data_IF_668928767860
#
_entry.id   IF_668928767860
#
_cell.length_a   1.000
_cell.length_b   1.000
_cell.length_c   1.000
_cell.angle_alpha   90.00
_cell.angle_beta   90.00
_cell.angle_gamma   90.00
#
_symmetry.space_group_name_H-M   'P 1'
#
loop_
_entity.id
_entity.type
_entity.pdbx_description
1 polymer ?
#
# COMPACT_ATOMS: atom_id res chain seq x y z
N UNK A 1 -23.87 56.83 29.80
CA UNK A 1 -22.26 56.68 30.43
C UNK A 1 -21.52 55.22 30.21
N UNK A 2 -20.25 55.82 29.52
CA UNK A 2 -19.30 54.51 29.05
C UNK A 2 -19.64 53.02 28.89
N UNK A 3 -19.00 52.95 27.71
CA UNK A 3 -17.34 52.75 27.33
C UNK A 3 -17.98 51.77 25.84
N UNK A 4 -16.62 52.11 25.10
CA UNK A 4 -16.40 51.25 24.20
C UNK A 4 -15.51 50.25 23.96
N UNK A 5 -15.52 49.27 23.00
CA UNK A 5 -14.70 48.64 22.92
C UNK A 5 -14.76 48.16 21.24
N UNK A 6 -13.62 48.88 20.70
CA UNK A 6 -13.17 48.28 19.37
C UNK A 6 -12.78 46.97 19.44
N UNK A 7 -12.98 46.03 18.15
CA UNK A 7 -12.43 44.64 17.95
C UNK A 7 -12.42 44.74 16.67
N UNK A 8 -11.23 44.51 15.80
CA UNK A 8 -11.20 44.12 14.36
C UNK A 8 -11.46 43.31 13.83
N UNK A 9 -11.58 42.80 12.50
CA UNK A 9 -11.69 41.69 11.95
C UNK A 9 -10.46 41.27 10.98
N UNK A 10 -9.59 40.16 11.21
CA UNK A 10 -8.27 39.55 10.49
C UNK A 10 -8.28 37.96 10.77
N UNK A 11 -8.09 37.29 9.57
CA UNK A 11 -7.74 35.90 9.23
C UNK A 11 -8.86 34.74 8.82
N UNK A 12 -8.18 33.74 8.41
CA UNK A 12 -8.72 32.76 8.38
C UNK A 12 -9.00 32.33 6.83
N UNK A 13 -8.04 32.60 5.85
CA UNK A 13 -7.19 31.24 4.81
C UNK A 13 -8.23 30.36 4.99
N UNK A 14 -8.53 30.10 3.80
CA UNK A 14 -8.59 28.91 3.29
C UNK A 14 -8.11 28.43 2.01
N UNK A 15 -6.94 27.95 2.45
CA UNK A 15 -5.70 27.37 1.49
C UNK A 15 -6.37 26.05 0.78
N UNK A 16 -6.12 26.15 -0.45
CA UNK A 16 -6.76 25.22 -1.75
C UNK A 16 -5.25 24.60 -1.85
N UNK A 17 -5.66 22.88 -1.26
CA UNK A 17 -4.27 22.35 -1.62
C UNK A 17 -4.16 21.96 -2.80
N UNK A 18 -3.06 22.37 -3.46
CA UNK A 18 -2.07 21.61 -5.00
C UNK A 18 -2.25 20.05 -4.24
N UNK A 19 -2.81 19.16 -5.13
CA UNK A 19 -2.83 17.56 -5.02
C UNK A 19 -1.19 17.52 -6.13
N UNK A 20 -0.39 17.48 -4.85
CA UNK A 20 0.44 16.45 -4.98
C UNK A 20 -0.28 15.34 -4.22
N UNK A 21 -0.23 14.67 -4.26
CA UNK A 21 -0.41 12.78 -3.68
C UNK A 21 0.69 12.79 -3.03
N UNK A 22 1.34 13.89 -1.99
CA UNK A 22 2.48 12.96 -1.45
C UNK A 22 1.65 11.85 -0.46
N UNK A 23 1.24 10.30 -0.70
CA UNK A 23 1.14 9.48 0.36
C UNK A 23 2.28 9.43 0.92
N UNK A 24 2.15 10.14 1.91
CA UNK A 24 2.39 10.28 3.72
C UNK A 24 2.39 9.52 4.67
N UNK A 25 3.40 8.44 4.23
CA UNK A 25 2.84 7.28 5.28
C UNK A 25 3.64 7.97 6.22
N UNK A 26 2.75 8.74 8.16
CA UNK A 26 3.16 9.04 8.39
C UNK A 26 3.58 7.77 9.99
N UNK A 27 4.66 7.76 10.20
CA UNK A 27 4.97 6.53 11.29
C UNK A 27 4.68 7.16 12.36
N UNK A 28 3.22 7.09 13.21
CA UNK A 28 3.16 7.33 14.12
C UNK A 28 3.57 5.73 14.66
N UNK A 29 3.83 6.09 15.93
CA UNK A 29 3.69 4.89 17.08
C UNK A 29 2.53 4.24 17.22
N UNK A 30 2.33 3.09 17.94
CA UNK A 30 1.67 2.58 18.29
C UNK A 30 0.73 2.41 18.79
N UNK A 31 -0.65 3.39 18.37
CA UNK A 31 -1.87 4.03 19.59
C UNK A 31 -2.98 3.62 18.85
N UNK A 32 -3.57 2.95 18.23
CA UNK A 32 -4.69 2.57 17.60
C UNK A 32 -4.32 1.95 16.25
N UNK A 33 -4.26 0.74 16.03
CA UNK A 33 -4.05 -0.18 14.96
C UNK A 33 -5.63 -0.26 14.66
N UNK A 34 -6.20 1.24 14.05
CA UNK A 34 -7.20 0.65 12.81
C UNK A 34 -6.78 0.34 12.03
N UNK A 35 -7.57 -1.53 11.69
CA UNK A 35 -6.94 -2.28 10.46
C UNK A 35 -6.80 -1.39 9.26
N UNK A 36 -5.50 -1.53 8.61
CA UNK A 36 -5.52 -1.00 7.49
C UNK A 36 -6.84 -1.22 6.45
N UNK A 37 -7.28 -0.15 5.86
CA UNK A 37 -8.31 -0.85 5.20
C UNK A 37 -8.39 -1.13 3.79
N UNK A 38 -6.72 -0.84 3.28
CA UNK A 38 -6.33 -0.94 2.23
C UNK A 38 -5.76 -2.23 1.96
N UNK A 39 -5.77 -2.81 1.21
CA UNK A 39 -4.82 -4.39 0.72
C UNK A 39 -6.11 -5.29 -0.43
N UNK A 40 -5.35 -6.21 -0.93
CA UNK A 40 -5.79 -7.14 -1.72
C UNK A 40 -6.35 -7.86 -0.20
N UNK A 41 -7.99 -8.01 -0.64
CA UNK A 41 -8.51 -9.01 0.53
C UNK A 41 -8.75 -10.55 0.33
N UNK A 42 -8.06 -11.23 1.00
CA UNK A 42 -7.59 -13.07 0.71
C UNK A 42 -9.37 -13.17 1.63
N UNK A 43 -9.92 -13.69 1.11
CA UNK A 43 -11.27 -14.43 2.14
C UNK A 43 -11.14 -15.44 3.15
N UNK A 44 -11.87 -15.39 4.65
CA UNK A 44 -11.34 -16.98 5.64
C UNK A 44 -12.63 -16.86 5.95
N UNK A 45 -13.16 -17.60 6.26
CA UNK A 45 -14.15 -17.96 6.79
C UNK A 45 -14.10 -18.91 8.15
N UNK A 46 -14.21 -18.47 9.34
CA UNK A 46 -14.18 -19.20 11.05
C UNK A 46 -15.42 -19.99 11.20
N UNK A 47 -15.42 -21.43 11.59
CA UNK A 47 -16.53 -22.22 11.70
C UNK A 47 -15.97 -22.96 13.02
N UNK A 48 -17.02 -22.69 14.27
CA UNK A 48 -16.71 -23.21 15.57
C UNK A 48 -17.59 -24.75 15.44
N UNK A 49 -16.41 -26.10 15.47
CA UNK A 49 -17.57 -27.53 15.74
C UNK A 49 -18.09 -27.24 17.04
N UNK A 50 -19.30 -27.18 17.02
CA UNK A 50 -19.92 -27.44 18.26
C UNK A 50 -20.23 -28.92 19.12
N UNK A 51 -19.82 -29.18 20.21
CA UNK A 51 -20.06 -30.61 20.83
C UNK A 51 -21.98 -31.17 20.89
N UNK A 52 -21.95 -31.90 20.86
CA UNK A 52 -23.96 -32.90 21.12
C UNK A 52 -24.74 -31.92 21.43
N UNK A 53 -24.26 -31.33 22.78
CA UNK A 53 -24.80 -30.00 23.51
C UNK A 53 -25.01 -28.93 22.73
N UNK A 54 -24.24 -28.50 21.16
CA UNK A 54 -24.19 -27.09 21.30
C UNK A 54 -23.84 -26.23 21.65
N UNK A 55 -22.73 -26.59 22.33
CA UNK A 55 -21.66 -25.56 22.95
C UNK A 55 -20.36 -26.24 22.24
N UNK A 56 -19.35 -24.77 21.99
CA UNK A 56 -18.15 -24.29 21.71
C UNK A 56 -17.59 -24.65 22.31
N UNK A 57 -15.41 -25.21 21.70
CA UNK A 57 -14.82 -25.52 22.84
C UNK A 57 -15.03 -24.66 24.59
N UNK A 58 -14.95 -25.08 25.77
CA UNK A 58 -14.93 -24.48 26.56
C UNK A 58 -13.41 -24.04 27.30
N UNK A 59 -12.97 -24.20 26.69
CA UNK A 59 -11.02 -24.32 27.37
C UNK A 59 -10.00 -24.02 26.02
N UNK A 60 -9.61 -23.61 26.15
CA UNK A 60 -8.36 -23.19 24.69
C UNK A 60 -7.72 -21.56 24.94
N UNK A 61 -6.85 -21.67 23.60
CA UNK A 61 -6.42 -20.71 23.39
C UNK A 61 -7.02 -19.70 22.37
N UNK A 62 -8.45 -20.82 21.65
CA UNK A 62 -9.23 -20.01 20.82
C UNK A 62 -10.80 -20.49 20.61
N UNK A 63 -11.12 -19.70 21.66
CA UNK A 63 -12.71 -20.44 21.46
C UNK A 63 -13.80 -19.27 21.69
N UNK A 64 -13.07 -17.85 21.59
CA UNK A 64 -14.31 -17.00 21.60
C UNK A 64 -14.28 -16.35 20.47
N UNK A 65 -15.23 -15.29 20.24
CA UNK A 65 -14.50 -14.42 19.04
C UNK A 65 -14.14 -13.60 18.71
N UNK A 66 -13.73 -12.72 20.20
CA UNK A 66 -12.53 -11.75 20.61
C UNK A 66 -11.62 -12.72 20.20
N UNK A 67 -10.76 -13.61 20.04
CA UNK A 67 -10.00 -14.43 20.26
C UNK A 67 -9.51 -14.59 19.07
N UNK A 68 -10.44 -15.07 18.24
CA UNK A 68 -10.42 -15.44 16.48
C UNK A 68 -10.04 -13.99 15.70
N UNK A 69 -10.94 -12.62 16.34
CA UNK A 69 -10.43 -11.41 16.04
C UNK A 69 -9.20 -11.14 16.01
N UNK A 70 -9.13 -11.29 17.34
CA UNK A 70 -7.24 -10.95 17.72
C UNK A 70 -6.30 -11.81 16.67
N UNK A 71 -6.81 -12.31 16.34
CA UNK A 71 -5.63 -13.68 15.39
C UNK A 71 -5.91 -12.78 14.03
N UNK A 72 -6.95 -12.55 13.43
CA UNK A 72 -7.36 -11.82 12.23
C UNK A 72 -6.08 -10.45 12.44
N UNK A 73 -6.32 -9.91 13.74
CA UNK A 73 -5.74 -8.25 13.64
C UNK A 73 -4.01 -8.50 13.46
N UNK A 74 -3.53 -10.08 14.46
CA UNK A 74 -2.33 -9.79 14.17
C UNK A 74 -1.64 -10.74 13.16
N UNK A 75 -1.91 -11.54 12.19
CA UNK A 75 -2.21 -11.71 10.95
C UNK A 75 -2.11 -10.46 10.14
N UNK A 76 -3.35 -9.14 10.13
CA UNK A 76 -3.17 -8.23 9.08
C UNK A 76 -1.89 -7.40 9.56
N UNK A 77 -1.32 -7.64 11.06
CA UNK A 77 0.10 -6.68 11.27
C UNK A 77 0.92 -7.23 10.77
N UNK A 78 1.00 -8.48 10.57
CA UNK A 78 2.28 -9.39 10.13
C UNK A 78 2.50 -8.86 8.49
N UNK A 79 1.21 -8.90 8.28
CA UNK A 79 0.80 -8.69 6.59
C UNK A 79 1.61 -6.90 6.33
N UNK A 80 1.39 -6.11 7.09
CA UNK A 80 1.47 -4.85 6.97
C UNK A 80 3.28 -4.44 7.41
N UNK A 81 3.45 -4.77 8.14
CA UNK A 81 4.61 -4.99 8.80
C UNK A 81 5.79 -5.28 7.75
N UNK A 82 5.54 -6.22 6.73
CA UNK A 82 5.98 -6.35 5.39
C UNK A 82 5.41 -5.99 4.47
N UNK A 83 4.82 -4.53 4.45
CA UNK A 83 4.23 -4.02 3.23
C UNK A 83 3.62 -4.52 2.39
N UNK A 84 2.80 -6.16 2.57
CA UNK A 84 2.48 -6.71 1.99
C UNK A 84 1.04 -6.31 1.39
N UNK A 85 0.77 -6.40 0.14
CA UNK A 85 -0.53 -5.84 -0.64
C UNK A 85 -1.94 -6.64 -0.15
N UNK A 86 -1.48 -8.25 0.30
CA UNK A 86 -2.45 -8.76 1.03
C UNK A 86 -2.75 -8.85 2.79
N UNK A 87 -4.12 -8.69 2.47
CA UNK A 87 -5.00 -8.70 4.05
C UNK A 87 -5.99 -9.67 4.35
N UNK A 88 -5.96 -10.14 5.57
CA UNK A 88 -6.77 -11.32 5.84
C UNK A 88 -8.53 -10.29 6.00
N UNK A 89 -9.43 -10.85 4.89
CA UNK A 89 -10.67 -10.57 5.23
C UNK A 89 -11.75 -11.70 5.63
N UNK A 90 -12.06 -11.59 7.01
CA UNK A 90 -12.81 -12.27 7.84
C UNK A 90 -14.67 -12.29 7.39
N UNK A 91 -14.93 -12.87 7.03
CA UNK A 91 -16.42 -12.95 6.29
C UNK A 91 -17.33 -13.33 7.14
N UNK A 92 -16.53 -13.65 8.76
CA UNK A 92 -17.78 -14.23 9.94
C UNK A 92 -17.56 -15.14 10.63
N UNK A 93 -17.85 -15.37 11.56
CA UNK A 93 -18.02 -16.57 12.53
C UNK A 93 -19.11 -17.29 12.55
N UNK A 94 -19.07 -18.79 12.27
CA UNK A 94 -20.42 -19.72 12.14
C UNK A 94 -20.17 -20.60 13.14
N UNK A 95 -21.39 -20.82 14.04
CA UNK A 95 -21.73 -22.33 14.46
C UNK A 95 -22.05 -23.56 13.76
N UNK A 96 -21.17 -24.56 13.72
CA UNK A 96 -21.56 -25.75 12.98
C UNK A 96 -21.93 -26.48 13.97
N UNK A 97 -23.67 -26.89 14.25
CA UNK A 97 -24.41 -27.85 14.62
C UNK A 97 -24.67 -28.97 13.90
N UNK A 98 -24.32 -30.29 14.80
CA UNK A 98 -24.86 -31.34 14.53
C UNK A 98 -23.76 -31.90 13.72
N UNK A 99 -22.39 -31.46 13.81
CA UNK A 99 -21.15 -32.02 13.47
C UNK A 99 -20.36 -32.81 14.75
N UNK A 100 -20.78 -33.28 15.74
CA UNK A 100 -20.07 -33.53 16.75
C UNK A 100 -18.87 -34.44 16.86
N UNK A 101 -19.18 -35.00 16.05
CA UNK A 101 -17.97 -36.17 15.46
C UNK A 101 -16.73 -35.81 15.60
N UNK A 102 -16.55 -34.13 14.65
CA UNK A 102 -15.49 -33.63 14.83
C UNK A 102 -15.15 -32.61 15.64
N UNK A 103 -15.74 -32.53 16.51
CA UNK A 103 -15.59 -31.79 17.68
C UNK A 103 -14.02 -31.55 18.88
N UNK A 104 -14.07 -33.15 18.45
CA UNK A 104 -12.60 -33.38 19.20
C UNK A 104 -11.27 -34.46 17.81
N UNK A 105 -11.81 -33.68 17.04
CA UNK A 105 -10.56 -33.70 15.69
C UNK A 105 -9.64 -33.30 15.79
N UNK A 106 -8.66 -34.03 15.75
CA UNK A 106 -7.29 -33.47 16.15
C UNK A 106 -6.46 -32.64 14.47
N UNK A 107 -5.58 -32.26 14.75
CA UNK A 107 -4.78 -31.22 13.62
C UNK A 107 -3.80 -32.43 12.74
N UNK A 108 -4.31 -33.70 11.86
CA UNK A 108 -3.88 -33.97 11.33
C UNK A 108 -4.25 -34.55 10.24
N UNK A 109 -3.84 -34.77 8.97
CA UNK A 109 -4.42 -34.64 7.36
C UNK A 109 -5.20 -35.93 7.73
N UNK A 110 -5.97 -36.97 8.06
CA UNK A 110 -6.74 -37.63 8.05
C UNK A 110 -8.52 -37.24 8.73
N UNK A 111 -7.94 -36.26 9.57
CA UNK A 111 -9.15 -35.62 10.22
C UNK A 111 -9.86 -34.76 9.14
N UNK A 112 -8.42 -33.50 9.46
CA UNK A 112 -8.54 -32.29 8.28
C UNK A 112 -9.15 -33.03 6.67
N UNK A 113 -8.83 -33.67 6.11
CA UNK A 113 -9.49 -34.66 4.85
C UNK A 113 -11.05 -34.74 5.12
N UNK A 114 -11.26 -35.66 6.31
CA UNK A 114 -12.63 -36.28 6.70
C UNK A 114 -13.54 -34.99 6.31
N UNK A 115 -13.17 -33.88 7.41
CA UNK A 115 -14.42 -32.77 7.68
C UNK A 115 -14.67 -31.87 6.52
N UNK A 116 -13.09 -31.84 5.55
CA UNK A 116 -13.70 -31.51 4.49
C UNK A 116 -14.20 -31.97 3.15
N UNK A 117 -14.38 -33.27 2.90
CA UNK A 117 -15.27 -33.91 2.46
C UNK A 117 -16.33 -33.81 3.11
N UNK A 118 -16.56 -33.99 3.97
CA UNK A 118 -18.12 -33.77 4.86
C UNK A 118 -19.01 -32.39 4.36
N UNK A 119 -17.73 -31.31 4.61
CA UNK A 119 -18.20 -30.43 4.69
C UNK A 119 -18.62 -29.43 3.10
N UNK A 120 -17.61 -30.34 2.34
CA UNK A 120 -17.94 -29.90 0.73
C UNK A 120 -19.06 -31.03 0.49
N UNK A 121 -19.92 -32.45 1.17
CA UNK A 121 -20.69 -33.22 0.71
C UNK A 121 -22.41 -32.25 1.46
N UNK A 122 -22.05 -31.24 2.48
CA UNK A 122 -23.44 -30.55 2.91
C UNK A 122 -22.75 -29.33 3.40
N UNK A 123 -22.62 -28.47 2.48
CA UNK A 123 -22.03 -27.42 2.63
C UNK A 123 -23.00 -27.09 3.83
N UNK A 124 -24.48 -26.56 3.67
CA UNK A 124 -25.39 -25.96 4.84
C UNK A 124 -24.74 -26.19 5.82
N UNK A 125 -24.80 -27.59 6.48
CA UNK A 125 -24.59 -27.53 7.68
C UNK A 125 -23.07 -27.07 7.78
N UNK A 126 -21.95 -27.15 7.59
CA UNK A 126 -20.38 -27.10 7.68
C UNK A 126 -20.31 -25.80 7.33
N UNK A 127 -21.53 -24.72 6.71
CA UNK A 127 -21.15 -23.56 6.32
C UNK A 127 -20.18 -23.25 5.27
N UNK A 128 -19.94 -24.66 4.39
CA UNK A 128 -18.30 -24.48 3.67
C UNK A 128 -19.31 -23.10 2.64
N UNK A 129 -17.91 -22.81 2.67
CA UNK A 129 -17.83 -21.67 1.04
C UNK A 129 -16.63 -22.17 0.28
N UNK A 130 -17.16 -22.43 -1.03
CA UNK A 130 -16.46 -22.19 -2.07
C UNK A 130 -15.32 -21.18 -2.87
N UNK A 131 -15.15 -20.12 -2.21
CA UNK A 131 -15.09 -18.59 -2.25
C UNK A 131 -14.26 -17.82 -1.14
N UNK A 132 -14.02 -18.86 -0.34
CA UNK A 132 -12.67 -18.66 0.91
C UNK A 132 -12.35 -19.75 1.47
N UNK A 133 -11.07 -19.76 2.31
CA UNK A 133 -10.33 -20.92 2.89
C UNK A 133 -11.38 -20.80 4.55
N UNK A 134 -11.84 -21.84 4.55
CA UNK A 134 -13.04 -22.63 5.74
C UNK A 134 -12.08 -23.01 6.66
N UNK A 135 -12.03 -22.20 8.15
CA UNK A 135 -11.13 -22.20 8.83
C UNK A 135 -12.18 -23.23 9.84
N UNK A 136 -12.36 -24.21 10.55
CA UNK A 136 -12.74 -25.21 11.61
C UNK A 136 -12.18 -25.26 12.53
N UNK A 137 -12.41 -24.75 13.67
CA UNK A 137 -12.51 -24.77 15.21
C UNK A 137 -12.93 -25.62 15.82
N UNK A 138 -11.96 -26.92 16.85
CA UNK A 138 -12.50 -28.12 17.03
C UNK A 138 -11.90 -27.43 18.50
N UNK A 139 -12.06 -28.77 19.64
CA UNK A 139 -11.95 -28.91 20.65
C UNK A 139 -10.73 -29.53 21.31
N UNK A 140 -10.04 -30.21 20.62
CA UNK A 140 -8.34 -31.15 20.87
C UNK A 140 -7.47 -30.12 21.35
N UNK A 141 -6.26 -30.99 21.83
CA UNK A 141 -5.70 -29.94 22.19
C UNK A 141 -4.12 -29.87 21.17
N UNK A 142 -4.49 -30.61 20.17
CA UNK A 142 -3.50 -30.25 19.41
C UNK A 142 -3.43 -28.31 18.69
N UNK A 143 -2.30 -28.18 17.54
CA UNK A 143 -1.85 -27.21 17.21
C UNK A 143 -3.25 -26.75 16.11
N UNK A 144 -2.68 -26.63 14.90
CA UNK A 144 -3.50 -26.66 13.62
C UNK A 144 -2.78 -27.51 12.23
N UNK A 145 -3.74 -27.56 11.22
CA UNK A 145 -2.97 -28.42 9.77
C UNK A 145 -4.06 -27.55 8.69
N UNK A 146 -3.05 -27.39 7.85
CA UNK A 146 -3.48 -26.47 6.35
C UNK A 146 -3.25 -27.68 5.53
N UNK A 147 -4.05 -26.98 4.09
CA UNK A 147 -3.55 -28.20 3.07
C UNK A 147 -3.45 -26.85 1.79
N UNK A 148 -2.28 -27.33 1.06
CA UNK A 148 -1.51 -26.79 -0.42
C UNK A 148 -2.58 -27.00 -0.92
N UNK A 149 -1.91 -25.45 -1.88
CA UNK A 149 -2.82 -25.68 -3.22
C UNK A 149 -2.70 -27.03 -4.31
N UNK A 150 -3.86 -27.91 -4.77
CA UNK A 150 -4.56 -27.10 -5.12
C UNK A 150 -5.86 -26.99 -3.91
N UNK A 151 -5.79 -27.94 -3.39
CA UNK A 151 -7.03 -28.17 -2.22
C UNK A 151 -6.83 -26.81 -0.94
N UNK A 152 -6.75 -26.12 -0.99
CA UNK A 152 -6.02 -24.97 -0.20
C UNK A 152 -7.39 -23.78 0.77
N UNK A 153 -8.02 -24.88 0.66
CA UNK A 153 -9.70 -24.08 0.59
C UNK A 153 -10.20 -24.42 2.21
N UNK A 154 -8.80 -25.27 3.00
CA UNK A 154 -9.44 -25.71 4.15
C UNK A 154 -8.09 -25.48 5.22
N UNK A 155 -8.60 -24.91 6.63
CA UNK A 155 -7.69 -25.14 7.73
C UNK A 155 -8.47 -25.58 9.14
N UNK A 156 -7.70 -27.15 9.25
CA UNK A 156 -8.46 -27.35 10.98
C UNK A 156 -7.49 -27.01 11.69
N UNK A 157 -8.06 -26.23 12.83
CA UNK A 157 -7.74 -25.82 14.03
C UNK A 157 -8.27 -26.34 15.32
N UNK A 158 -7.24 -26.43 16.17
CA UNK A 158 -7.35 -26.95 18.17
C UNK A 158 -6.93 -25.81 18.60
N UNK A 159 -7.05 -26.43 20.30
CA UNK A 159 -7.19 -25.67 21.14
C UNK A 159 -5.42 -24.84 21.65
N UNK A 160 -4.87 -25.58 21.00
CA UNK A 160 -3.38 -25.47 21.80
C UNK A 160 -2.52 -24.36 20.27
N UNK A 161 -2.60 -23.44 20.43
CA UNK A 161 -2.05 -22.63 19.28
C UNK A 161 -1.98 -21.34 20.16
N UNK A 162 -0.92 -20.67 18.98
CA UNK A 162 -0.46 -19.40 18.90
C UNK A 162 -0.80 -18.13 18.59
N UNK A 163 -0.61 -16.82 18.39
CA UNK A 163 -1.13 -16.00 17.88
C UNK A 163 -1.41 -15.37 16.76
N UNK A 164 -0.05 -16.36 16.24
CA UNK A 164 0.35 -16.64 14.51
C UNK A 164 0.14 -17.79 13.93
N UNK A 165 -0.60 -18.82 14.78
CA UNK A 165 -1.35 -19.68 13.85
C UNK A 165 -2.31 -19.79 12.95
N UNK A 166 -2.97 -19.02 12.92
CA UNK A 166 -3.89 -19.19 11.53
C UNK A 166 -3.14 -18.34 10.60
N UNK A 167 -2.09 -17.14 10.57
CA UNK A 167 -1.34 -16.65 9.68
C UNK A 167 -0.24 -17.85 9.36
N UNK A 168 0.31 -18.31 9.59
CA UNK A 168 1.15 -19.53 9.67
C UNK A 168 0.15 -20.50 8.61
N UNK A 169 -0.64 -21.04 8.81
CA UNK A 169 -1.63 -21.98 8.22
C UNK A 169 -1.72 -21.18 6.80
N UNK A 170 -2.68 -20.40 6.87
CA UNK A 170 -2.95 -19.47 5.64
C UNK A 170 -1.72 -19.47 4.41
N UNK A 171 -0.54 -19.34 5.69
CA UNK A 171 0.91 -19.13 4.97
C UNK A 171 0.88 -20.62 3.68
N UNK A 172 0.49 -21.69 4.75
CA UNK A 172 0.63 -23.06 3.51
C UNK A 172 -0.56 -23.27 2.39
N UNK A 173 -1.42 -22.40 3.16
CA UNK A 173 -2.67 -22.15 1.80
C UNK A 173 -2.19 -21.49 0.56
N UNK A 174 -0.96 -20.41 0.77
CA UNK A 174 -0.64 -19.48 -0.05
C UNK A 174 0.73 -20.24 -0.59
N UNK A 175 0.86 -21.44 -0.44
CA UNK A 175 2.05 -22.14 -0.98
C UNK A 175 3.42 -21.60 -0.18
N UNK A 176 3.08 -21.71 0.67
CA UNK A 176 4.67 -21.65 1.79
C UNK A 176 4.95 -22.83 2.60
N UNK A 177 6.29 -23.39 2.28
CA UNK A 177 6.84 -24.13 3.17
C UNK A 177 7.47 -24.02 4.76
N UNK A 178 7.50 -24.67 5.62
CA UNK A 178 7.98 -24.83 6.93
C UNK A 178 9.96 -24.54 6.09
N UNK A 179 10.19 -23.07 7.17
CA UNK A 179 11.71 -22.97 6.73
C UNK A 179 12.71 -23.99 7.49
N UNK A 180 12.56 -24.78 7.59
CA UNK A 180 13.47 -26.51 7.83
C UNK A 180 12.24 -27.07 7.09
N UNK A 181 11.45 -27.29 5.91
CA UNK A 181 11.32 -28.61 5.32
C UNK A 181 12.62 -28.39 4.39
N UNK A 182 12.47 -30.48 4.20
CA UNK A 182 13.86 -30.93 3.87
C UNK A 182 13.44 -31.70 2.55
N UNK A 183 12.58 -31.44 2.38
CA UNK A 183 12.34 -32.48 1.20
C UNK A 183 12.30 -31.57 -0.18
N UNK A 184 12.10 -31.62 -1.16
CA UNK A 184 11.94 -30.58 -2.35
C UNK A 184 13.02 -29.34 -3.09
N UNK A 185 14.14 -29.56 -1.84
CA UNK A 185 14.89 -28.43 -2.37
C UNK A 185 15.17 -27.19 -1.11
N UNK A 186 14.26 -27.50 -0.01
CA UNK A 186 13.82 -26.23 1.03
C UNK A 186 12.59 -25.99 1.28
N UNK A 187 12.28 -24.46 2.03
CA UNK A 187 10.98 -24.28 1.68
C UNK A 187 10.86 -23.46 0.23
N UNK A 188 11.70 -23.48 -0.65
CA UNK A 188 11.66 -23.38 -2.06
C UNK A 188 12.31 -21.84 -2.38
N UNK A 189 12.73 -20.98 -1.39
CA UNK A 189 13.02 -19.46 -1.19
C UNK A 189 14.81 -19.35 -0.90
N UNK A 190 15.39 -18.97 -1.94
CA UNK A 190 17.25 -18.56 -1.75
C UNK A 190 17.32 -17.63 -1.19
N UNK A 191 16.52 -16.79 0.18
CA UNK A 191 16.64 -15.66 0.74
C UNK A 191 16.38 -16.31 2.65
N UNK A 192 16.34 -17.62 2.51
CA UNK A 192 15.92 -18.12 3.64
C UNK A 192 17.03 -18.94 3.85
N UNK A 193 18.03 -19.02 5.13
CA UNK A 193 19.04 -19.66 5.26
C UNK A 193 18.96 -21.67 6.01
N UNK A 194 19.29 -21.97 5.69
CA UNK A 194 19.32 -23.58 5.82
C UNK A 194 18.96 -23.36 7.77
N UNK A 195 17.97 -24.33 8.39
CA UNK A 195 17.64 -24.44 9.44
C UNK A 195 16.83 -25.99 9.44
N UNK A 196 16.90 -26.32 11.47
CA UNK A 196 16.45 -27.47 11.60
C UNK A 196 14.99 -26.78 12.60
N UNK A 197 14.20 -27.77 12.95
CA UNK A 197 12.77 -27.14 13.98
C UNK A 197 13.43 -27.64 15.31
N UNK A 198 14.57 -28.22 15.58
CA UNK A 198 15.69 -28.57 16.83
C UNK A 198 16.40 -27.82 16.99
N UNK A 199 16.61 -26.96 15.96
CA UNK A 199 18.38 -25.96 16.58
C UNK A 199 17.27 -24.44 17.34
N UNK A 200 18.91 -24.07 17.93
CA UNK A 200 18.98 -23.15 18.38
C UNK A 200 19.24 -21.74 17.23
N UNK A 201 19.48 -20.56 17.96
CA UNK A 201 19.81 -19.64 17.26
C UNK A 201 21.33 -19.58 16.95
N UNK A 202 21.83 -20.04 17.94
CA UNK A 202 23.56 -20.47 18.07
C UNK A 202 23.61 -21.84 17.50
N UNK A 203 22.80 -22.65 16.85
CA UNK A 203 23.02 -23.97 16.17
C UNK A 203 23.16 -23.90 14.60
N UNK A 204 21.70 -22.51 14.10
CA UNK A 204 21.82 -21.62 13.05
C UNK A 204 22.39 -21.30 12.63
N UNK A 205 23.23 -20.02 13.39
CA UNK A 205 24.37 -19.39 12.75
C UNK A 205 26.01 -20.14 12.98
N UNK A 206 25.73 -21.13 13.85
CA UNK A 206 27.31 -22.02 13.72
C UNK A 206 26.85 -23.23 12.15
N UNK A 207 25.85 -23.14 11.90
CA UNK A 207 25.51 -24.41 10.54
C UNK A 207 25.79 -23.44 9.50
N UNK A 208 25.29 -22.21 9.49
CA UNK A 208 25.50 -21.15 8.17
C UNK A 208 26.75 -20.31 8.51
N UNK A 209 27.41 -20.45 9.42
CA UNK A 209 28.52 -19.42 9.27
C UNK A 209 29.37 -19.85 10.14
N UNK A 210 29.41 -20.68 10.71
CA UNK A 210 30.58 -20.78 11.70
C UNK A 210 31.22 -20.21 12.97
N UNK A 211 29.68 -19.89 13.34
CA UNK A 211 30.07 -18.90 14.24
C UNK A 211 29.24 -18.81 15.11
N UNK A 212 29.06 -18.51 16.81
CA UNK A 212 27.77 -18.19 17.55
C UNK A 212 27.08 -17.13 17.23
N UNK A 213 25.59 -17.27 17.13
CA UNK A 213 25.30 -15.70 16.92
C UNK A 213 25.20 -14.36 17.68
N UNK A 214 25.84 -14.43 18.39
CA UNK A 214 26.73 -12.85 19.34
C UNK A 214 27.46 -12.73 18.52
N UNK A 215 28.15 -13.10 18.02
CA UNK A 215 29.51 -12.89 17.22
C UNK A 215 29.40 -12.50 15.61
N UNK A 216 28.20 -12.73 15.50
CA UNK A 216 27.51 -12.79 13.65
C UNK A 216 27.51 -11.25 13.93
N UNK A 217 27.90 -10.82 12.31
CA UNK A 217 28.07 -9.40 11.72
C UNK A 217 26.00 -9.16 11.73
N UNK A 218 26.22 -8.04 11.38
CA UNK A 218 24.82 -7.70 11.53
C UNK A 218 23.12 -8.20 10.52
N UNK A 219 24.22 -8.24 8.75
CA UNK A 219 23.64 -8.91 7.95
C UNK A 219 23.20 -10.77 8.41
N UNK A 220 24.23 -11.23 8.71
CA UNK A 220 24.47 -12.46 9.62
C UNK A 220 23.48 -12.93 10.23
N UNK A 221 23.28 -12.11 11.56
CA UNK A 221 22.20 -12.28 12.43
C UNK A 221 20.79 -11.94 12.35
N UNK A 222 20.60 -10.87 10.92
CA UNK A 222 19.22 -10.73 10.10
C UNK A 222 19.36 -12.01 9.43
N UNK A 223 20.06 -12.81 8.65
CA UNK A 223 19.59 -14.00 7.93
C UNK A 223 19.25 -15.16 9.07
N UNK A 224 19.81 -15.56 10.36
CA UNK A 224 19.42 -15.95 11.24
C UNK A 224 18.18 -15.72 11.93
N UNK A 225 17.65 -14.79 12.31
CA UNK A 225 16.67 -14.04 12.44
C UNK A 225 15.25 -13.93 11.15
N UNK A 226 15.87 -14.09 10.33
CA UNK A 226 14.66 -14.20 9.55
C UNK A 226 14.46 -15.92 9.54
N UNK A 227 14.87 -16.96 9.47
CA UNK A 227 14.63 -18.17 9.71
C UNK A 227 13.86 -18.22 10.94
N UNK A 228 14.51 -17.71 12.08
CA UNK A 228 13.92 -18.46 13.70
C UNK A 228 12.75 -17.48 14.06
N UNK A 229 12.66 -16.07 13.61
CA UNK A 229 11.00 -15.29 13.66
C UNK A 229 10.34 -15.31 11.92
N UNK A 230 10.66 -16.22 11.58
CA UNK A 230 9.64 -16.34 10.52
C UNK A 230 8.42 -16.96 10.73
N UNK A 231 7.53 -16.11 9.87
CA UNK A 231 6.08 -16.52 10.13
C UNK A 231 5.61 -18.10 9.90
N UNK A 232 6.93 -18.77 8.87
CA UNK A 232 6.63 -20.17 8.72
C UNK A 232 7.88 -20.91 9.28
N UNK A 233 8.37 -20.63 10.45
CA UNK A 233 9.18 -21.20 11.80
C UNK A 233 8.64 -22.24 12.95
N UNK A 234 9.17 -22.83 13.12
CA UNK A 234 8.39 -23.57 14.59
C UNK A 234 9.40 -23.13 15.61
N UNK A 235 10.30 -21.97 15.55
CA UNK A 235 11.47 -22.09 16.89
C UNK A 235 10.44 -21.07 17.96
N UNK A 236 9.90 -19.89 17.50
CA UNK A 236 9.08 -18.59 18.44
C UNK A 236 8.06 -18.51 18.50
N UNK A 237 6.98 -19.34 18.00
CA UNK A 237 5.49 -19.62 18.23
C UNK A 237 4.92 -18.09 18.25
N UNK A 238 4.71 -17.32 19.14
CA UNK A 238 4.69 -16.02 19.82
C UNK A 238 4.91 -14.80 19.23
N UNK A 239 6.55 -15.28 18.86
CA UNK A 239 7.26 -14.40 18.07
C UNK A 239 7.74 -14.27 16.75
N UNK A 240 6.62 -14.69 15.81
CA UNK A 240 6.38 -15.29 14.50
C UNK A 240 6.25 -13.55 13.92
N UNK A 241 6.74 -13.24 13.16
CA UNK A 241 6.45 -12.13 12.34
C UNK A 241 7.57 -11.30 11.67
N UNK A 242 8.36 -12.33 10.64
CA UNK A 242 8.98 -12.21 9.22
C UNK A 242 8.34 -12.80 8.58
N UNK A 243 8.36 -12.02 7.22
CA UNK A 243 8.28 -13.15 6.09
C UNK A 243 9.17 -12.76 4.81
N UNK A 244 10.21 -13.50 4.48
CA UNK A 244 11.21 -13.35 3.55
C UNK A 244 10.43 -12.93 2.12
N UNK A 245 11.46 -12.38 1.32
CA UNK A 245 11.04 -11.43 0.05
C UNK A 245 10.58 -12.84 -0.96
N UNK A 246 10.86 -13.67 -0.87
CA UNK A 246 10.84 -15.32 -1.84
C UNK A 246 9.35 -15.60 -1.46
N UNK A 247 9.27 -15.79 -0.22
CA UNK A 247 7.71 -16.21 0.49
C UNK A 247 6.70 -15.23 -0.05
N UNK A 248 7.03 -13.67 0.23
CA UNK A 248 5.94 -12.48 -0.05
C UNK A 248 5.83 -13.20 -1.57
N UNK A 249 6.98 -13.14 -2.58
CA UNK A 249 6.17 -13.67 -4.25
C UNK A 249 5.45 -15.12 -4.12
N UNK A 250 5.79 -15.94 -3.18
CA UNK A 250 5.07 -17.27 -3.53
C UNK A 250 3.56 -16.85 -2.90
N UNK A 251 3.91 -16.08 -1.55
CA UNK A 251 1.89 -15.78 -1.92
C UNK A 251 1.38 -14.99 -2.42
N UNK A 252 1.50 -13.61 -3.32
CA UNK A 252 1.61 -13.16 -4.39
C UNK A 252 0.89 -13.62 -5.83
N UNK A 253 2.28 -14.78 -5.80
CA UNK A 253 1.72 -15.27 -6.68
C UNK A 253 0.48 -16.46 -6.75
N UNK A 254 0.74 -17.22 -5.43
CA UNK A 254 -0.44 -18.07 -5.32
C UNK A 254 -1.82 -17.58 -5.32
N UNK A 255 -2.38 -16.16 -4.27
CA UNK A 255 -3.14 -15.42 -4.24
C UNK A 255 -3.83 -14.65 -5.78
N UNK A 256 -2.93 -14.41 -6.69
CA UNK A 256 -3.12 -14.16 -8.03
C UNK A 256 -3.96 -15.46 -8.78
N UNK A 257 -3.32 -16.61 -8.52
CA UNK A 257 -3.66 -18.49 -9.10
C UNK A 257 -5.35 -18.15 -8.81
N UNK A 258 -5.27 -18.14 -7.77
CA UNK A 258 -6.15 -18.56 -6.80
C UNK A 258 -7.90 -17.44 -6.63
N UNK A 259 -6.97 -16.04 -7.43
CA UNK A 259 -8.27 -14.89 -7.33
C UNK A 259 -9.59 -14.84 -7.53
N UNK A 260 -9.80 -16.07 -8.81
CA UNK A 260 -11.50 -16.17 -8.59
C UNK A 260 -11.96 -16.65 -7.68
N UNK A 261 -11.42 -17.16 -6.87
CA UNK A 261 -12.34 -18.27 -5.84
C UNK A 261 -12.10 -17.57 -4.00
N UNK A 262 -10.32 -17.13 -4.38
CA UNK A 262 -10.08 -16.46 -2.74
C UNK A 262 -10.10 -15.10 -2.51
N UNK A 263 -9.90 -14.17 -3.54
CA UNK A 263 -9.64 -13.01 -3.63
C UNK A 263 -11.35 -12.08 -3.57
N UNK A 264 -11.46 -11.33 -3.03
CA UNK A 264 -12.38 -10.11 -3.34
C UNK A 264 -12.91 -9.70 -4.34
N UNK A 265 -11.27 -8.58 -4.57
CA UNK A 265 -10.52 -7.86 -5.27
C UNK A 265 -9.43 -8.64 -5.52
N UNK A 266 -9.70 -8.58 -7.36
CA UNK A 266 -8.59 -9.01 -8.17
C UNK A 266 -7.02 -7.87 -8.19
N UNK A 267 -6.34 -8.58 -8.06
CA UNK A 267 -4.87 -7.58 -8.15
C UNK A 267 -4.95 -7.37 -9.57
N UNK A 268 -3.76 -6.08 -9.71
CA UNK A 268 -3.02 -5.98 -11.24
C UNK A 268 -1.94 -5.34 -10.75
N UNK A 269 -0.62 -6.08 -10.77
CA UNK A 269 0.63 -5.98 -10.44
C UNK A 269 1.64 -4.84 -11.72
N UNK A 270 1.89 -3.76 -11.11
CA UNK A 270 3.04 -2.55 -11.97
C UNK A 270 4.15 -2.58 -11.24
N UNK A 271 5.44 -3.25 -11.93
CA UNK A 271 6.48 -3.45 -11.77
C UNK A 271 7.75 -2.43 -13.13
N UNK A 272 7.87 -1.18 -12.70
CA UNK A 272 8.83 -0.29 -13.45
C UNK A 272 9.83 -1.22 -13.92
N UNK A 273 10.93 -2.10 -13.45
CA UNK A 273 11.79 -3.32 -13.95
C UNK A 273 10.95 -3.96 -14.84
N UNK A 274 10.58 -4.49 -14.92
CA UNK A 274 9.88 -5.70 -15.74
C UNK A 274 9.79 -5.22 -17.57
N UNK A 275 10.83 -6.45 -17.81
CA UNK A 275 10.81 -6.43 -19.11
C UNK A 275 10.12 -7.01 -20.33
N UNK A 276 9.29 -7.93 -19.24
CA UNK A 276 8.89 -9.39 -20.18
C UNK A 276 7.15 -8.98 -21.03
N UNK A 277 6.75 -10.05 -21.17
CA UNK A 277 5.54 -9.88 -21.77
C UNK A 277 4.36 -9.40 -20.03
N UNK A 278 2.89 -8.81 -20.82
CA UNK A 278 2.50 -7.88 -19.84
C UNK A 278 0.62 -8.57 -19.40
N UNK A 279 0.75 -8.62 -18.57
CA UNK A 279 -0.93 -9.00 -18.47
C UNK A 279 -1.12 -8.58 -17.27
N UNK A 280 -0.66 -7.86 -16.29
CA UNK A 280 -1.26 -7.45 -15.29
C UNK A 280 -1.13 -8.93 -13.92
N UNK A 281 -0.74 -9.62 -14.28
CA UNK A 281 -0.52 -11.05 -13.24
C UNK A 281 0.73 -10.60 -12.57
N UNK A 282 0.99 -11.21 -11.12
CA UNK A 282 1.87 -11.56 -10.75
C UNK A 282 3.35 -11.68 -11.41
N UNK A 283 2.89 -13.02 -12.11
CA UNK A 283 4.69 -12.96 -13.04
C UNK A 283 4.26 -12.76 -14.25
N UNK A 284 3.89 -11.69 -14.67
CA UNK A 284 3.66 -10.66 -16.35
C UNK A 284 3.03 -9.54 -15.77
N UNK A 285 3.98 -8.66 -14.50
CA UNK A 285 2.65 -7.64 -14.41
C UNK A 285 3.27 -6.47 -15.82
N UNK A 286 2.40 -5.28 -15.59
CA UNK A 286 2.48 -4.55 -16.02
C UNK A 286 3.72 -3.24 -16.08
N UNK A 287 4.20 -2.76 -16.91
CA UNK A 287 5.36 -2.22 -16.68
C UNK A 287 5.35 -0.79 -16.25
N UNK A 288 4.03 -0.32 -16.39
CA UNK A 288 3.80 1.47 -15.84
C UNK A 288 2.16 1.15 -15.55
N UNK A 289 1.90 1.82 -14.96
CA UNK A 289 0.40 2.37 -14.46
C UNK A 289 -0.33 2.46 -15.79
N UNK A 290 0.15 3.60 -16.94
CA UNK A 290 -0.55 3.63 -17.98
C UNK A 290 -0.73 2.72 -19.04
N UNK A 291 0.15 1.70 -18.95
CA UNK A 291 -0.33 0.03 -19.63
C UNK A 291 -1.32 -0.98 -18.90
N UNK A 292 -2.08 -0.48 -17.65
CA UNK A 292 -2.69 -1.31 -16.69
C UNK A 292 -3.83 -0.54 -17.47
N UNK A 293 -3.96 0.73 -17.41
CA UNK A 293 -5.12 2.03 -18.23
C UNK A 293 -5.61 1.62 -19.40
N UNK A 294 -4.50 1.29 -20.09
CA UNK A 294 -4.56 1.01 -21.73
C UNK A 294 -5.36 -0.30 -21.98
N UNK A 295 -4.87 -1.18 -21.06
CA UNK A 295 -5.31 -2.71 -21.51
C UNK A 295 -6.83 -2.63 -20.83
N UNK A 296 -7.60 -1.31 -20.04
CA UNK A 296 -8.38 -1.40 -19.42
C UNK A 296 -8.71 -2.28 -17.91
N UNK A 297 -7.72 -2.76 -17.95
CA UNK A 297 -7.54 -3.51 -16.69
C UNK A 297 -7.85 -3.38 -14.99
N UNK A 298 -8.12 -2.03 -15.36
CA UNK A 298 -8.80 -1.60 -13.77
C UNK A 298 -9.65 -1.15 -13.29
N UNK A 299 -10.84 -1.65 -13.91
CA UNK A 299 -12.30 -1.97 -13.59
C UNK A 299 -12.50 -2.66 -11.93
N UNK A 300 -12.72 -2.36 -11.10
CA UNK A 300 -13.03 -2.92 -10.06
C UNK A 300 -12.35 -3.95 -9.75
N UNK A 301 -10.92 -3.58 -9.75
CA UNK A 301 -9.52 -4.18 -9.77
C UNK A 301 -9.15 -3.12 -8.60
N UNK A 302 -7.76 -4.08 -8.04
CA UNK A 302 -6.88 -3.02 -7.22
C UNK A 302 -5.30 -2.94 -7.49
N UNK A 303 -5.03 -1.90 -8.13
CA UNK A 303 -3.81 -1.66 -8.56
C UNK A 303 -2.56 -1.86 -7.76
N UNK A 304 -1.77 -2.82 -7.62
CA UNK A 304 -0.43 -3.58 -6.65
C UNK A 304 0.97 -2.61 -7.67
N UNK A 305 1.20 -1.72 -6.47
CA UNK A 305 2.56 -1.03 -6.93
C UNK A 305 3.52 -2.12 -6.43
N UNK A 306 4.67 -2.59 -7.31
CA UNK A 306 5.67 -2.84 -6.64
C UNK A 306 6.23 -1.90 -6.05
N UNK A 307 7.30 -2.30 -4.93
CA UNK A 307 8.37 -1.10 -4.37
C UNK A 307 9.17 -0.04 -5.21
N UNK A 308 9.42 1.20 -5.45
CA UNK A 308 10.05 2.09 -6.01
C UNK A 308 9.22 3.18 -6.73
N UNK A 309 9.52 3.95 -7.70
CA UNK A 309 9.05 4.95 -8.58
C UNK A 309 8.80 4.36 -10.11
N UNK A 310 7.36 4.89 -10.00
CA UNK A 310 6.15 4.79 -11.54
C UNK A 310 5.88 6.10 -11.37
N UNK A 311 5.89 6.18 -12.99
CA UNK A 311 5.63 6.82 -13.57
C UNK A 311 3.69 7.45 -13.51
N UNK A 312 3.50 8.98 -13.09
CA UNK A 312 2.27 9.05 -13.15
C UNK A 312 1.35 8.97 -14.26
N UNK A 313 0.37 7.84 -14.78
CA UNK A 313 -0.55 8.16 -16.04
C UNK A 313 -0.77 9.39 -16.67
N UNK A 314 -0.67 9.71 -18.18
CA UNK A 314 -1.32 10.10 -18.70
C UNK A 314 -2.66 10.56 -18.55
N UNK A 315 -3.20 9.38 -18.17
CA UNK A 315 -5.05 9.58 -18.48
C UNK A 315 -5.04 9.23 -16.93
N UNK A 316 -6.32 9.85 -16.99
CA UNK A 316 -6.95 9.70 -14.98
C UNK A 316 -7.27 8.60 -15.34
N UNK A 317 -7.60 8.13 -13.71
CA UNK A 317 -7.62 6.99 -13.97
C UNK A 317 -9.74 6.96 -13.61
N UNK A 318 -10.07 6.61 -14.59
CA UNK A 318 -11.93 6.71 -14.27
C UNK A 318 -12.60 6.38 -13.48
N UNK A 319 -11.73 5.00 -12.71
CA UNK A 319 -12.38 4.00 -11.73
C UNK A 319 -12.26 4.28 -10.60
N UNK A 320 -13.10 3.83 -10.08
CA UNK A 320 -13.09 3.56 -8.51
C UNK A 320 -11.85 2.09 -7.89
N UNK A 321 -10.31 2.80 -8.27
CA UNK A 321 -9.42 1.36 -8.01
C UNK A 321 -8.62 1.77 -7.05
N UNK A 322 -8.68 0.74 -6.14
CA UNK A 322 -7.85 1.10 -5.08
C UNK A 322 -6.39 0.87 -5.37
N UNK A 323 -5.50 1.87 -4.95
CA UNK A 323 -3.71 1.90 -5.17
C UNK A 323 -2.90 1.35 -3.75
N UNK A 324 -2.43 -0.45 -3.89
CA UNK A 324 -1.69 -0.51 -2.60
C UNK A 324 -0.54 -0.41 -3.41
N UNK A 325 0.63 -0.71 -2.10
CA UNK A 325 1.88 -0.87 -2.14
C UNK A 325 2.45 -2.14 -1.79
N UNK A 326 3.68 -2.58 -2.68
CA UNK A 326 4.61 -3.96 -1.95
C UNK A 326 6.19 -4.18 -1.85
N UNK A 327 6.67 -4.75 -1.07
CA UNK A 327 7.98 -5.02 -0.69
C UNK A 327 8.37 -3.98 -0.35
N UNK A 328 8.14 -2.44 -0.04
CA UNK A 328 8.34 -0.99 0.72
C UNK A 328 7.24 0.12 -0.05
N UNK A 329 7.84 1.26 0.16
CA UNK A 329 6.95 2.16 -0.54
C UNK A 329 7.52 2.17 -2.09
N UNK A 330 6.32 2.62 -2.69
CA UNK A 330 6.07 2.89 -4.11
C UNK A 330 6.15 4.42 -3.90
N UNK A 331 6.26 5.24 -4.79
CA UNK A 331 6.11 6.69 -5.20
C UNK A 331 5.67 6.83 -6.96
N UNK A 332 4.66 7.50 -7.07
CA UNK A 332 4.12 8.42 -8.18
C UNK A 332 4.51 9.67 -9.02
N UNK A 333 5.42 9.50 -9.51
CA UNK A 333 6.45 10.59 -10.56
C UNK A 333 5.39 11.09 -11.43
N UNK A 334 5.37 12.15 -11.61
CA UNK A 334 5.58 12.73 -13.10
C UNK A 334 6.41 12.17 -13.91
N UNK A 335 6.12 11.20 -14.87
CA UNK A 335 7.31 10.26 -15.83
C UNK A 335 8.67 11.40 -15.95
N UNK A 336 10.03 10.53 -15.89
CA UNK A 336 10.91 11.67 -16.30
C UNK A 336 10.81 12.33 -17.02
N UNK A 337 10.78 13.71 -17.21
CA UNK A 337 10.32 14.56 -18.60
C UNK A 337 11.18 14.42 -19.30
N UNK A 338 9.93 14.51 -20.80
CA UNK A 338 11.26 14.55 -22.33
C UNK A 338 11.72 15.85 -22.55
N UNK A 339 12.03 16.42 -21.39
CA UNK A 339 12.76 17.44 -21.54
C UNK A 339 13.78 18.00 -20.24
N UNK A 340 14.99 18.31 -20.36
CA UNK A 340 15.92 18.35 -19.63
C UNK A 340 16.38 20.15 -19.38
N UNK A 341 15.80 20.18 -17.95
CA UNK A 341 16.16 21.42 -17.27
C UNK A 341 17.44 22.12 -16.65
N UNK A 342 17.93 22.50 -16.24
CA UNK A 342 19.42 23.11 -15.73
C UNK A 342 18.84 22.82 -14.56
N UNK A 343 19.74 21.98 -13.06
CA UNK A 343 19.09 21.93 -11.90
C UNK A 343 19.54 22.85 -10.92
N UNK A 344 20.62 23.90 -11.52
CA UNK A 344 20.78 24.94 -10.60
C UNK A 344 21.18 25.58 -11.98
N UNK A 345 20.42 27.14 -11.46
CA UNK A 345 20.79 28.37 -12.46
C UNK A 345 21.64 29.28 -11.73
N UNK A 346 21.55 28.97 -9.72
CA UNK A 346 22.69 29.79 -9.25
C UNK A 346 24.16 29.44 -10.24
N UNK A 347 24.32 28.42 -10.95
CA UNK A 347 25.28 27.85 -11.48
C UNK A 347 25.58 28.35 -12.81
N UNK A 348 24.69 29.06 -13.62
CA UNK A 348 24.49 29.40 -14.47
C UNK A 348 25.97 30.58 -14.88
N UNK A 349 26.24 30.18 -16.10
CA UNK A 349 27.67 30.68 -16.40
C UNK A 349 27.02 32.44 -16.98
N UNK A 350 25.87 32.55 -17.16
CA UNK A 350 25.62 34.60 -17.28
C UNK A 350 25.59 34.92 -16.03
N UNK A 351 26.55 35.67 -15.37
CA UNK A 351 26.04 36.25 -14.23
C UNK A 351 25.10 37.18 -13.76
N UNK A 352 24.61 37.64 -14.41
CA UNK A 352 23.50 38.31 -14.13
C UNK A 352 22.11 37.73 -14.06
N UNK A 353 21.97 35.63 -15.01
CA UNK A 353 21.18 35.15 -14.34
C UNK A 353 21.62 34.66 -12.96
N UNK A 354 22.47 34.60 -12.82
CA UNK A 354 23.05 33.62 -11.23
C UNK A 354 23.07 34.99 -10.25
N UNK A 355 23.39 36.18 -10.74
CA UNK A 355 22.76 36.82 -9.68
C UNK A 355 21.30 37.41 -9.10
N UNK A 356 20.70 37.17 -10.32
CA UNK A 356 19.28 37.54 -9.92
C UNK A 356 18.70 36.38 -9.45
N UNK A 357 18.78 35.24 -9.69
CA UNK A 357 18.38 33.63 -8.85
C UNK A 357 18.69 33.84 -7.57
N UNK A 358 20.39 34.05 -6.96
CA UNK A 358 20.57 33.80 -5.49
C UNK A 358 19.72 34.90 -5.45
N UNK A 359 19.25 36.28 -5.85
CA UNK A 359 18.46 36.94 -4.99
C UNK A 359 17.34 36.65 -5.24
N UNK A 360 16.62 35.99 -5.59
CA UNK A 360 15.18 35.10 -5.89
C UNK A 360 15.42 33.91 -4.85
N UNK A 361 16.36 33.61 -4.16
CA UNK A 361 16.22 32.54 -3.57
C UNK A 361 16.18 32.87 -2.04
N UNK A 362 17.12 34.21 -2.15
CA UNK A 362 17.06 35.09 -0.57
C UNK A 362 16.03 35.31 -0.67
N UNK A 363 15.07 36.29 -1.26
CA UNK A 363 13.48 36.79 -1.00
C UNK A 363 12.80 35.54 -0.36
N UNK A 364 13.24 34.13 -1.27
CA UNK A 364 11.97 33.12 -0.66
C UNK A 364 12.58 32.37 0.36
N UNK A 365 13.70 32.62 1.24
CA UNK A 365 13.70 32.51 2.44
C UNK A 365 13.24 33.77 3.29
N UNK A 366 12.90 34.58 2.92
CA UNK A 366 12.50 35.55 3.69
C UNK A 366 10.86 35.58 3.35
N UNK A 367 10.30 34.64 2.82
CA UNK A 367 8.91 34.48 2.13
C UNK A 367 8.33 35.74 1.60
N UNK A 368 9.12 36.74 1.11
CA UNK A 368 8.88 37.61 0.03
C UNK A 368 8.46 37.17 -1.30
N UNK A 369 7.50 36.72 -1.37
CA UNK A 369 6.62 35.88 -2.92
C UNK A 369 6.85 37.38 -3.95
N UNK A 370 6.63 38.26 -3.66
CA UNK A 370 6.64 39.77 -4.62
C UNK A 370 8.10 39.96 -5.50
N UNK A 371 8.75 39.63 -4.32
CA UNK A 371 10.30 40.03 -4.55
C UNK A 371 10.92 38.89 -5.05
N UNK A 372 10.47 37.43 -4.87
CA UNK A 372 11.01 36.51 -5.70
C UNK A 372 10.49 36.43 -7.39
N UNK A 373 9.65 36.63 -7.53
CA UNK A 373 8.80 36.86 -8.61
C UNK A 373 9.46 38.06 -9.41
N UNK A 374 9.63 39.28 -8.88
CA UNK A 374 10.54 40.11 -10.01
C UNK A 374 11.96 40.09 -9.88
N UNK A 375 12.50 39.15 -9.06
CA UNK A 375 14.12 38.86 -9.27
C UNK A 375 13.66 37.71 -10.77
N UNK A 376 12.87 36.69 -10.40
CA UNK A 376 12.86 36.15 -11.68
C UNK A 376 12.31 36.37 -12.73
N UNK A 377 11.54 37.48 -13.02
CA UNK A 377 11.47 38.39 -14.18
C UNK A 377 12.34 39.29 -14.80
N UNK A 378 13.69 39.25 -13.70
CA UNK A 378 14.84 39.86 -13.94
C UNK A 378 15.75 38.78 -14.67
N UNK A 379 16.37 37.66 -14.20
CA UNK A 379 16.53 36.36 -14.42
C UNK A 379 16.39 36.29 -16.04
N UNK A 380 14.59 36.17 -16.53
CA UNK A 380 14.53 35.47 -17.48
C UNK A 380 15.01 36.90 -18.85
N UNK A 381 15.72 38.22 -18.69
CA UNK A 381 15.48 39.10 -19.66
C UNK A 381 16.93 38.56 -19.79
N UNK A 382 17.94 38.18 -19.23
CA UNK A 382 19.24 37.42 -19.43
C UNK A 382 19.54 36.25 -19.76
N UNK A 383 18.20 35.25 -19.29
CA UNK A 383 18.42 33.70 -19.73
C UNK A 383 18.16 33.55 -20.95
N UNK A 384 18.72 32.34 -21.91
CA UNK A 384 18.76 31.71 -23.19
C UNK A 384 18.35 30.33 -22.33
N UNK A 385 18.05 29.59 -24.01
CA UNK A 385 17.83 28.12 -24.62
C UNK A 385 16.58 27.69 -22.83
N UNK A 386 18.01 26.68 -22.43
CA UNK A 386 17.19 25.90 -21.21
C UNK A 386 16.98 26.57 -19.92
N UNK A 387 17.87 27.26 -19.59
CA UNK A 387 17.83 28.40 -18.56
C UNK A 387 16.75 29.13 -18.63
N UNK A 388 16.08 29.55 -19.79
CA UNK A 388 15.27 30.41 -19.49
C UNK A 388 13.82 29.73 -19.12
N UNK A 389 13.53 28.79 -19.95
CA UNK A 389 13.01 27.94 -20.20
C UNK A 389 12.46 27.24 -18.57
N UNK A 390 13.87 26.98 -18.12
CA UNK A 390 13.15 26.93 -16.34
C UNK A 390 13.27 27.92 -15.55
N UNK A 391 12.92 29.24 -16.09
CA UNK A 391 12.79 30.63 -15.45
C UNK A 391 11.48 30.47 -15.64
N UNK A 392 11.10 30.56 -16.70
CA UNK A 392 9.68 30.41 -17.27
C UNK A 392 8.56 29.46 -16.24
N UNK A 393 9.17 28.40 -16.60
CA UNK A 393 8.17 27.22 -15.50
C UNK A 393 8.25 27.73 -14.41
N UNK A 394 9.34 28.33 -13.91
CA UNK A 394 9.19 28.96 -12.26
C UNK A 394 8.06 29.68 -11.74
N UNK A 395 8.30 30.25 -12.76
CA UNK A 395 7.32 32.03 -13.16
C UNK A 395 6.36 31.55 -12.80
N UNK A 396 5.60 30.38 -13.81
CA UNK A 396 4.12 29.93 -14.22
C UNK A 396 3.57 29.76 -12.95
N UNK A 397 4.43 28.20 -11.94
CA UNK A 397 4.17 28.24 -10.77
C UNK A 397 4.31 28.89 -9.63
N UNK A 398 4.99 30.21 -9.56
CA UNK A 398 5.10 31.10 -8.40
C UNK A 398 3.50 31.92 -8.61
N UNK A 399 3.33 32.27 -9.79
CA UNK A 399 1.93 33.28 -10.00
C UNK A 399 0.55 32.15 -9.73
N UNK A 400 0.94 30.41 -9.83
CA UNK A 400 -0.49 29.79 -9.65
C UNK A 400 -0.80 29.54 -7.70
N UNK A 401 0.77 29.29 -7.53
CA UNK A 401 0.89 29.73 -5.78
C UNK A 401 0.49 30.62 -5.60
N UNK A 402 0.20 31.69 -6.19
CA UNK A 402 -0.31 33.01 -5.32
C UNK A 402 -1.36 33.82 -6.13
N UNK A 403 -2.42 32.62 -6.47
CA UNK A 403 -3.59 32.47 -7.12
C UNK A 403 -3.66 33.33 -8.16
N UNK A 404 -2.88 34.02 -8.65
CA UNK A 404 -2.41 34.48 -9.90
C UNK A 404 -2.86 33.81 -11.23
N UNK A 405 -3.66 33.16 -11.29
CA UNK A 405 -3.94 31.92 -12.49
C UNK A 405 -4.19 32.65 -13.88
N UNK A 406 -4.43 33.93 -13.91
CA UNK A 406 -4.33 34.07 -15.48
C UNK A 406 -2.80 34.67 -15.79
N UNK A 407 -1.85 35.33 -15.29
CA UNK A 407 -0.85 34.83 -15.22
C UNK A 407 0.06 33.69 -15.29
N UNK A 408 0.04 32.81 -14.65
CA UNK A 408 0.60 31.54 -14.53
C UNK A 408 0.32 31.16 -16.25
N UNK A 409 -0.88 30.88 -16.50
CA UNK A 409 -1.25 30.36 -17.52
C UNK A 409 -0.90 30.91 -18.76
N UNK A 410 -0.58 32.94 -18.78
CA UNK A 410 0.37 33.43 -19.70
C UNK A 410 1.65 32.68 -19.80
N UNK A 411 2.38 32.58 -18.41
CA UNK A 411 3.54 32.18 -18.64
C UNK A 411 3.94 30.57 -19.29
N UNK A 412 2.84 30.26 -18.81
CA UNK A 412 2.88 28.46 -19.56
C UNK A 412 2.98 28.17 -20.77
N UNK A 413 1.51 29.73 -21.66
CA UNK A 413 1.74 29.39 -23.10
C UNK A 413 3.18 30.04 -23.79
N UNK A 414 3.57 31.14 -23.05
CA UNK A 414 4.91 31.51 -23.65
C UNK A 414 5.86 30.80 -23.32
N UNK A 415 6.09 29.92 -22.68
CA UNK A 415 7.19 28.46 -22.71
C UNK A 415 7.04 27.73 -23.24
N UNK A 416 5.47 27.25 -23.64
CA UNK A 416 4.80 26.21 -24.99
C UNK A 416 5.37 26.91 -26.23
N UNK A 417 5.22 28.26 -26.60
CA UNK A 417 5.61 28.78 -28.24
C UNK A 417 6.83 28.46 -28.16
N UNK A 418 7.88 29.15 -27.12
CA UNK A 418 9.19 29.11 -27.38
C UNK A 418 10.40 28.33 -26.79
N UNK A 419 9.82 27.13 -26.03
CA UNK A 419 10.89 26.16 -25.50
C UNK A 419 11.32 25.32 -26.97
N UNK A 420 12.17 24.63 -27.15
CA UNK A 420 12.99 24.38 -27.88
C UNK A 420 13.00 22.83 -27.87
N UNK A 421 11.87 22.22 -26.27
CA UNK A 421 12.15 20.90 -26.53
C UNK A 421 10.45 20.47 -26.70
N UNK A 422 9.91 19.48 -27.48
CA UNK A 422 8.72 19.49 -28.16
C UNK A 422 8.04 18.74 -26.41
N UNK A 423 8.39 17.95 -25.93
CA UNK A 423 7.88 17.40 -24.55
C UNK A 423 7.50 18.64 -23.48
N UNK A 424 8.36 19.55 -23.43
CA UNK A 424 8.28 21.00 -22.58
C UNK A 424 6.71 21.83 -23.17
N UNK A 425 7.73 21.73 -24.36
CA UNK A 425 5.82 22.55 -25.35
C UNK A 425 5.12 22.28 -25.21
N UNK A 426 4.18 20.55 -24.96
CA UNK A 426 3.22 19.74 -25.00
C UNK A 426 2.92 19.98 -23.49
N UNK A 427 3.98 19.89 -22.39
CA UNK A 427 3.30 19.65 -21.03
C UNK A 427 2.86 21.40 -20.96
N UNK A 428 3.56 22.33 -20.98
CA UNK A 428 3.31 23.36 -20.88
C UNK A 428 1.56 24.31 -21.14
N UNK A 429 1.69 23.43 -22.46
CA UNK A 429 0.80 24.25 -23.22
C UNK A 429 -1.02 23.58 -22.57
N UNK A 430 -0.63 22.09 -22.24
CA UNK A 430 -1.83 21.41 -21.07
C UNK A 430 -1.86 22.03 -19.89
N UNK A 431 -0.77 22.33 -19.52
CA UNK A 431 -0.65 23.33 -18.16
C UNK A 431 -1.61 24.64 -17.81
N UNK A 432 -1.28 25.32 -18.91
CA UNK A 432 -1.60 26.14 -19.51
C UNK A 432 -3.55 26.47 -19.50
N UNK A 433 -3.88 25.21 -19.97
CA UNK A 433 -5.70 24.87 -20.30
C UNK A 433 -6.00 24.36 -18.83
N UNK A 434 -5.46 23.94 -18.22
CA UNK A 434 -5.46 23.27 -16.68
C UNK A 434 -5.61 24.37 -16.04
N UNK A 435 -4.67 25.23 -15.67
CA UNK A 435 -4.92 26.86 -14.94
C UNK A 435 -6.22 27.71 -15.90
N UNK A 436 -6.27 27.65 -16.94
CA UNK A 436 -7.41 28.12 -17.32
C UNK A 436 -8.84 27.31 -16.66
N UNK A 437 -8.92 26.54 -16.54
CA UNK A 437 -9.95 25.25 -15.80
C UNK A 437 -10.16 26.00 -15.14
N UNK A 438 -9.27 25.99 -13.82
CA UNK A 438 -9.22 26.43 -12.50
C UNK A 438 -9.84 27.63 -12.25
N UNK A 439 -9.30 28.80 -13.01
CA UNK A 439 -9.65 29.91 -12.83
C UNK A 439 -10.99 30.40 -12.99
N UNK A 440 -11.66 29.57 -14.65
CA UNK A 440 -13.10 29.69 -14.51
C UNK A 440 -13.82 28.87 -13.34
N UNK A 441 -13.18 27.50 -12.62
CA UNK A 441 -14.02 27.47 -11.76
C UNK A 441 -13.80 27.93 -10.81
N UNK A 442 -13.24 28.88 -9.98
CA UNK A 442 -13.16 29.35 -9.22
C UNK A 442 -13.91 30.61 -9.51
N UNK A 443 -14.22 31.12 -10.62
CA UNK A 443 -15.00 32.70 -10.53
C UNK A 443 -16.74 31.60 -10.28
N UNK A 444 -16.89 31.01 -10.93
CA UNK A 444 -18.40 30.20 -10.81
C UNK A 444 -18.43 29.75 -9.18
N UNK A 445 -18.08 29.64 -8.38
CA UNK A 445 -17.78 29.44 -7.29
C UNK A 445 -18.16 30.73 -6.34
N UNK A 446 -16.86 31.95 -6.94
CA UNK A 446 -17.35 33.22 -6.17
C UNK A 446 -18.98 33.44 -6.68
N UNK A 447 -19.03 32.97 -7.58
CA UNK A 447 -20.25 33.81 -8.09
C UNK A 447 -21.75 32.96 -7.82
N UNK A 448 -21.51 31.54 -7.33
CA UNK A 448 -22.63 31.30 -6.65
C UNK A 448 -22.58 31.22 -5.10
N UNK A 449 -21.19 31.62 -4.36
CA UNK A 449 -20.94 31.74 -2.99
C UNK A 449 -21.87 33.62 -2.97
N UNK A 450 -21.83 34.53 -3.76
CA UNK A 450 -22.04 36.14 -4.11
C UNK A 450 -23.67 35.33 -4.50
N UNK A 451 -24.56 35.06 -4.82
CA UNK A 451 -25.84 34.64 -5.23
C UNK A 451 -26.33 33.85 -3.44
N UNK A 452 -25.92 33.24 -2.86
CA UNK A 452 -26.15 32.54 -1.36
C UNK A 452 -26.05 33.47 -0.26
N UNK A 453 -25.11 34.40 -0.42
CA UNK A 453 -25.28 35.33 0.38
C UNK A 453 -26.06 35.99 0.75
N UNK A 454 -27.32 36.16 1.85
CA UNK A 454 -28.29 36.98 2.24
C UNK A 454 -28.81 37.67 1.88
N UNK A 455 -29.38 38.26 0.81
CA UNK A 455 -29.50 39.90 0.66
C UNK A 455 -29.53 40.04 1.81
N UNK A 456 -28.35 41.64 2.24
CA UNK A 456 -28.26 42.42 2.87
C UNK A 456 -29.43 43.36 3.09
N UNK A 457 -30.54 42.76 4.09
CA UNK A 457 -31.65 43.73 4.69
C UNK A 457 -31.26 45.30 4.46
N UNK A 458 -31.78 45.87 3.59
CA UNK A 458 -31.54 47.21 3.88
C UNK A 458 -32.43 48.02 5.22
N UNK A 459 -31.29 48.88 5.35
CA UNK A 459 -31.78 49.23 6.84
C UNK A 459 -32.83 50.09 6.44
N UNK A 460 -34.08 49.61 7.40
CA UNK A 460 -35.29 50.54 7.87
C UNK A 460 -34.90 51.87 7.78
N UNK A 461 -35.50 52.83 7.35
CA UNK A 461 -35.04 54.49 8.14
C UNK A 461 -36.45 54.29 9.29
#
# INVERSE_FOLDING_TARGET
MKTALLHSPWTGSLTGAVWAVALALALRGPSGAGAAPFGVPVRVQFNFILNASGNRPASGDLNTDEEVEAQVTRANQILAAWTSELRIHSLGIQEVSGASEYYLAGANSTDRDNLRASAMADPSRYHWRNDAVNIYITAASDSAISKFPPDNDIILVCQSIFNTTIMHELGHSLSLYHTHETCCGGDGCDDTIEDNDRWDRDDIALNNFGQVYANLTSGQKYQVDMVWSNLMSYHNGDYRWMISNCQHDKMSAQAYSDRTWLLTKVPVYVDAAWGGSQNGSFSQPYRTIQNAINAGALNNRVLVLEYGTHDNPSSLLGTATDVVTRKGTSTIRESKPDYDLPYNLEDSKNPNVRAAILAAQQSARQKDVPAVIRHLLEAEKHATGRERDAIRLELAQRYRDSDQLDQAAAWFDKLAAEADQPGLRRRSQNKAQDVRALAKQKQEQARQQAEQAPGRQEPQK
#
